data_IF_514489622311
#
_entry.id   IF_514489622311
#
_cell.length_a   1.000
_cell.length_b   1.000
_cell.length_c   1.000
_cell.angle_alpha   90.00
_cell.angle_beta   90.00
_cell.angle_gamma   90.00
#
_symmetry.space_group_name_H-M   'P 1'
#
loop_
_entity.id
_entity.type
_entity.pdbx_description
1 polymer ?
#
# COMPACT_ATOMS: atom_id res chain seq x y z
N UNK A 1 17.84 -13.35 11.23
CA UNK A 1 17.21 -12.93 12.16
C UNK A 1 16.78 -11.36 12.51
N UNK A 2 15.31 -11.28 12.55
CA UNK A 2 14.85 -9.34 12.38
C UNK A 2 14.10 -9.45 13.76
N UNK A 3 14.89 -9.05 14.50
CA UNK A 3 14.16 -8.30 15.83
C UNK A 3 13.14 -7.05 15.45
N UNK A 4 12.15 -6.67 15.07
CA UNK A 4 11.48 -5.15 15.01
C UNK A 4 10.20 -5.45 16.75
N UNK A 5 10.88 -4.61 16.39
CA UNK A 5 10.34 -3.71 18.53
C UNK A 5 9.43 -2.98 17.72
N UNK A 6 7.68 -2.95 17.80
CA UNK A 6 7.17 -1.89 17.57
C UNK A 6 6.41 -1.43 18.90
N UNK A 7 6.86 -0.21 19.23
CA UNK A 7 6.40 0.60 20.39
C UNK A 7 5.26 1.33 20.09
N UNK A 8 4.10 1.58 21.18
CA UNK A 8 2.96 2.44 20.93
C UNK A 8 2.82 2.93 19.65
N UNK A 9 2.30 2.21 18.82
CA UNK A 9 0.78 2.53 17.55
C UNK A 9 -0.19 2.73 17.67
N UNK A 10 -1.03 3.41 19.26
CA UNK A 10 -2.23 4.21 19.27
C UNK A 10 -2.01 5.46 19.23
N UNK A 11 -1.31 6.32 18.72
CA UNK A 11 -1.21 7.69 18.24
C UNK A 11 -2.49 8.19 18.06
N UNK A 12 -2.98 8.93 17.82
CA UNK A 12 -4.31 9.78 17.06
C UNK A 12 -4.08 9.77 15.90
N UNK A 13 -2.59 9.84 15.39
CA UNK A 13 -2.93 9.87 13.72
C UNK A 13 -3.02 8.11 13.75
N UNK A 14 -2.86 6.63 14.03
CA UNK A 14 -3.25 5.54 13.84
C UNK A 14 -4.96 5.37 14.30
N UNK A 15 -5.20 5.81 15.14
CA UNK A 15 -6.20 5.50 15.49
C UNK A 15 -7.49 6.72 14.55
N UNK A 16 -7.33 6.92 14.10
CA UNK A 16 -8.17 8.51 12.59
C UNK A 16 -8.19 7.82 11.62
N UNK A 17 -6.66 7.01 11.03
CA UNK A 17 -5.98 6.70 9.82
C UNK A 17 -6.45 5.44 9.59
N UNK A 18 -6.70 4.30 10.95
CA UNK A 18 -7.28 3.12 10.76
C UNK A 18 -8.44 3.00 9.95
N UNK A 19 -9.14 3.88 10.50
CA UNK A 19 -10.73 4.51 9.66
C UNK A 19 -11.08 4.98 8.59
N UNK A 20 -9.84 5.63 7.90
CA UNK A 20 -10.05 5.93 6.40
C UNK A 20 -9.30 5.15 5.78
N UNK A 21 -8.71 4.31 5.89
CA UNK A 21 -7.81 3.27 5.15
C UNK A 21 -8.58 1.57 5.49
N UNK A 22 -9.60 1.49 6.10
CA UNK A 22 -10.58 -0.06 6.08
C UNK A 22 -11.76 0.42 5.72
N UNK A 23 -12.10 1.54 5.64
CA UNK A 23 -13.89 1.80 4.96
C UNK A 23 -14.31 1.37 3.64
N UNK A 24 -13.17 1.50 2.55
CA UNK A 24 -13.38 0.89 1.06
C UNK A 24 -12.77 -0.36 0.83
N UNK A 25 -13.87 -1.45 0.74
CA UNK A 25 -14.21 -2.67 0.52
C UNK A 25 -13.55 -2.61 -1.19
N UNK A 26 -13.51 -1.98 -2.06
CA UNK A 26 -13.13 -1.93 -3.45
C UNK A 26 -11.78 -2.24 -3.95
N UNK A 27 -11.48 -2.94 -4.64
CA UNK A 27 -9.93 -2.86 -5.36
C UNK A 27 -9.84 -2.08 -6.19
N UNK A 28 -9.28 -0.78 -6.44
CA UNK A 28 -9.03 -0.08 -7.07
C UNK A 28 -7.78 0.41 -7.03
N UNK A 29 -6.90 0.12 -7.51
CA UNK A 29 -5.39 0.84 -8.02
C UNK A 29 -4.63 1.10 -9.14
N UNK A 30 -3.79 1.99 -9.10
CA UNK A 30 -3.17 2.56 -10.94
C UNK A 30 -1.37 2.18 -10.30
N UNK A 31 -1.00 1.52 -11.37
CA UNK A 31 0.87 1.82 -10.64
C UNK A 31 1.50 2.83 -11.71
N UNK A 32 2.26 3.52 -11.12
CA UNK A 32 3.10 4.35 -11.92
C UNK A 32 5.03 3.41 -11.50
N UNK A 33 6.06 4.10 -12.70
CA UNK A 33 7.11 3.61 -12.63
C UNK A 33 7.80 4.49 -12.10
N UNK A 34 8.82 4.59 -11.84
CA UNK A 34 10.31 5.22 -11.29
C UNK A 34 10.28 6.61 -12.98
N UNK A 35 9.95 8.13 -12.66
CA UNK A 35 10.26 8.67 -13.86
C UNK A 35 9.12 8.99 -14.32
N UNK A 36 7.71 8.41 -14.22
CA UNK A 36 6.18 8.94 -14.35
C UNK A 36 5.71 9.74 -13.27
N UNK A 37 5.18 11.01 -14.00
CA UNK A 37 4.65 11.49 -12.40
C UNK A 37 3.35 11.13 -11.57
N UNK A 38 3.35 11.14 -10.67
CA UNK A 38 2.37 10.07 -9.39
C UNK A 38 1.17 10.67 -10.18
N UNK A 39 0.02 10.02 -9.68
CA UNK A 39 -0.82 10.17 -10.26
C UNK A 39 -1.73 9.79 -9.32
N UNK A 40 -2.63 10.81 -8.82
CA UNK A 40 -3.92 9.88 -7.59
C UNK A 40 -2.99 10.68 -6.27
N UNK A 41 -3.66 10.23 -4.95
CA UNK A 41 -3.59 10.98 -3.74
C UNK A 41 -3.59 10.29 -2.47
N UNK A 42 -4.94 8.78 -2.93
CA UNK A 42 -4.94 8.03 -1.61
C UNK A 42 -4.98 6.52 -2.05
N UNK A 43 -5.09 5.92 -1.64
CA UNK A 43 -5.20 4.03 -2.25
C UNK A 43 -6.05 3.64 -0.94
N UNK A 44 -6.75 2.23 -1.04
CA UNK A 44 -7.70 1.69 0.27
C UNK A 44 -6.02 0.86 0.48
N UNK A 45 -6.32 0.48 1.38
CA UNK A 45 -5.91 -0.74 2.25
C UNK A 45 -6.01 -2.31 1.44
N UNK A 46 -7.52 -2.40 0.86
CA UNK A 46 -7.58 -3.67 -0.03
C UNK A 46 -7.04 -3.33 -1.64
N UNK A 47 -6.92 -2.61 -1.51
CA UNK A 47 -6.10 -2.64 -3.29
C UNK A 47 -5.03 -2.70 -2.84
N UNK A 48 -4.01 -1.81 -1.75
CA UNK A 48 -2.63 -2.29 -1.79
C UNK A 48 -2.51 -4.20 -0.80
N UNK A 49 -2.99 -4.26 -0.08
CA UNK A 49 -3.36 -5.92 0.12
C UNK A 49 -3.53 -6.63 -1.25
N UNK A 50 -3.93 -6.64 -2.10
CA UNK A 50 -3.92 -7.38 -3.08
C UNK A 50 -2.91 -6.71 -3.99
N UNK A 51 -2.11 -5.80 -4.03
CA UNK A 51 -0.98 -5.89 -4.67
C UNK A 51 0.08 -6.68 -3.79
N UNK A 52 0.31 -6.16 -2.38
CA UNK A 52 1.12 -7.03 -1.96
C UNK A 52 1.03 -8.75 -1.98
N UNK A 53 -0.26 -9.56 -2.07
CA UNK A 53 -0.57 -10.82 -2.09
C UNK A 53 -0.36 -11.15 -3.68
N UNK A 54 -0.52 -10.05 -4.80
CA UNK A 54 0.45 -10.53 -6.36
C UNK A 54 1.83 -10.68 -5.92
N UNK A 55 2.09 -9.54 -5.21
CA UNK A 55 3.44 -9.60 -5.37
C UNK A 55 4.64 -11.03 -4.65
N UNK A 56 3.65 -11.61 -3.45
CA UNK A 56 3.88 -12.59 -2.61
C UNK A 56 4.01 -13.69 -3.28
N UNK A 57 3.12 -13.66 -4.24
CA UNK A 57 2.77 -14.66 -5.55
C UNK A 57 3.35 -15.24 -6.48
N UNK A 58 3.76 -13.69 -7.01
CA UNK A 58 5.34 -13.84 -8.06
C UNK A 58 6.06 -13.04 -7.54
N UNK A 59 7.48 -13.65 -7.41
CA UNK A 59 8.46 -12.87 -6.87
C UNK A 59 8.78 -12.17 -8.10
N UNK A 60 8.89 -12.88 -9.23
CA UNK A 60 9.11 -11.73 -10.79
C UNK A 60 8.07 -10.03 -10.64
N UNK A 61 7.17 -10.10 -10.64
CA UNK A 61 6.20 -9.37 -10.84
C UNK A 61 6.81 -7.81 -10.08
N UNK A 62 7.09 -7.03 -10.52
CA UNK A 62 7.78 -5.97 -10.62
C UNK A 62 9.20 -5.67 -10.03
N UNK A 63 10.07 -7.00 -10.09
CA UNK A 63 11.32 -7.54 -8.98
C UNK A 63 12.57 -6.21 -9.62
N UNK A 64 12.89 -5.60 -8.73
CA UNK A 64 13.79 -4.30 -8.57
C UNK A 64 12.98 -3.05 -9.18
N UNK A 65 11.92 -3.21 -9.06
CA UNK A 65 11.43 -1.96 -9.88
C UNK A 65 10.37 -0.84 -8.62
N UNK A 66 10.77 0.46 -8.62
CA UNK A 66 10.51 1.15 -7.71
C UNK A 66 9.09 1.54 -8.02
N UNK A 67 7.53 1.27 -7.81
CA UNK A 67 6.25 1.69 -7.95
C UNK A 67 5.83 2.54 -7.27
N UNK A 68 5.07 3.39 -7.95
CA UNK A 68 3.82 4.34 -7.27
C UNK A 68 2.66 3.91 -7.26
N UNK A 69 1.51 3.39 -6.51
CA UNK A 69 0.30 2.86 -5.63
C UNK A 69 -0.35 4.38 -5.73
N UNK A 70 -1.66 4.06 -6.04
CA UNK A 70 -2.52 5.30 -6.02
C UNK A 70 -4.11 4.34 -6.51
N UNK A 71 -5.05 5.12 -6.23
CA UNK A 71 -6.54 4.97 -6.37
C UNK A 71 -6.51 5.27 -7.84
N UNK A 72 -7.27 4.54 -8.85
CA UNK A 72 -7.46 4.17 -10.04
C UNK A 72 -8.34 5.35 -10.24
#
# INVERSE_FOLDING_TARGET
MTNVLILDANGQLARNTTGAFLRDPDIRYRITQKGEPFKGHDVSLNSLSDLIVKLAADPALHLRKSIGVSAA
#
